data_IF_560906042489
#
_entry.id   IF_560906042489
#
_cell.length_a   1.000
_cell.length_b   1.000
_cell.length_c   1.000
_cell.angle_alpha   90.00
_cell.angle_beta   90.00
_cell.angle_gamma   90.00
#
_symmetry.space_group_name_H-M   'P 1'
#
loop_
_entity.id
_entity.type
_entity.pdbx_description
1 polymer ?
#
# COMPACT_ATOMS: atom_id res chain seq x y z
N UNK A 1 28.15 57.49 7.35
CA UNK A 1 27.62 56.33 7.69
C UNK A 1 26.61 56.68 6.77
N UNK A 2 25.97 55.08 5.97
CA UNK A 2 24.75 55.08 5.22
C UNK A 2 23.55 54.48 6.18
N UNK A 3 22.54 55.44 6.20
CA UNK A 3 21.83 55.35 6.78
C UNK A 3 20.89 54.15 6.70
N UNK A 4 21.02 53.00 7.43
CA UNK A 4 19.92 51.54 6.98
C UNK A 4 19.16 51.78 6.82
N UNK A 5 17.96 52.26 6.37
CA UNK A 5 16.36 52.20 5.68
C UNK A 5 15.74 51.18 6.56
N UNK A 6 15.25 51.69 7.78
CA UNK A 6 14.71 50.90 8.39
C UNK A 6 13.18 50.39 7.04
N UNK A 7 12.77 48.97 7.51
CA UNK A 7 11.52 48.93 6.26
C UNK A 7 10.26 49.12 7.60
N UNK A 8 9.60 49.80 6.55
CA UNK A 8 8.22 50.55 7.06
C UNK A 8 7.54 49.00 7.69
N UNK A 9 6.68 49.44 8.77
CA UNK A 9 6.19 47.90 9.34
C UNK A 9 5.18 47.69 8.54
N UNK A 10 3.96 48.38 7.19
CA UNK A 10 3.57 47.44 5.96
C UNK A 10 4.48 46.56 5.28
N UNK A 11 5.32 47.46 4.86
CA UNK A 11 6.60 46.00 4.31
C UNK A 11 7.13 44.77 5.30
N UNK A 12 7.19 44.88 6.51
CA UNK A 12 7.10 43.86 7.68
C UNK A 12 6.00 42.74 7.42
N UNK A 13 4.95 43.35 7.54
CA UNK A 13 3.65 42.88 7.60
C UNK A 13 3.49 41.80 6.36
N UNK A 14 3.74 42.36 5.22
CA UNK A 14 3.56 41.92 3.68
C UNK A 14 4.47 41.15 3.69
N UNK A 15 6.21 40.89 3.81
CA UNK A 15 7.04 39.50 4.09
C UNK A 15 6.43 38.75 4.74
N UNK A 16 6.32 39.12 6.43
CA UNK A 16 5.97 37.74 6.74
C UNK A 16 4.77 36.74 6.20
N UNK A 17 3.66 38.01 5.90
CA UNK A 17 2.62 37.19 5.44
C UNK A 17 2.86 36.38 4.37
N UNK A 18 3.91 36.76 3.13
CA UNK A 18 4.37 35.89 2.13
C UNK A 18 4.89 34.70 2.56
N UNK A 19 5.80 34.43 3.32
CA UNK A 19 6.51 33.66 4.05
C UNK A 19 5.55 32.22 4.59
N UNK A 20 4.85 32.80 5.45
CA UNK A 20 3.84 32.46 6.22
C UNK A 20 2.93 31.48 5.07
N UNK A 21 2.04 31.88 4.00
CA UNK A 21 1.69 31.22 3.09
C UNK A 21 2.40 30.84 2.13
N UNK A 22 3.93 30.38 2.06
CA UNK A 22 5.06 29.65 1.34
C UNK A 22 5.26 29.03 2.41
N UNK A 23 5.33 28.73 3.70
CA UNK A 23 6.00 27.61 4.54
C UNK A 23 4.86 26.36 4.76
N UNK A 24 3.46 27.15 4.52
CA UNK A 24 2.09 26.44 4.84
C UNK A 24 2.28 25.43 3.21
N UNK A 25 2.21 26.60 2.15
CA UNK A 25 2.21 26.12 0.68
C UNK A 25 2.91 24.78 0.92
N UNK A 26 4.33 24.82 1.15
CA UNK A 26 5.77 23.53 1.12
C UNK A 26 5.04 22.56 2.21
N UNK A 27 4.48 23.02 3.42
CA UNK A 27 4.34 21.51 4.19
C UNK A 27 3.11 20.68 3.68
N UNK A 28 2.17 21.60 2.97
CA UNK A 28 0.94 20.72 2.75
C UNK A 28 1.68 19.70 1.32
N UNK A 29 2.96 20.54 0.34
CA UNK A 29 3.18 19.66 -0.92
C UNK A 29 3.73 18.18 -0.22
N UNK A 30 4.55 19.14 1.00
CA UNK A 30 5.54 17.57 1.52
C UNK A 30 4.70 16.36 2.09
N UNK A 31 3.71 16.85 2.80
CA UNK A 31 2.58 15.87 3.42
C UNK A 31 1.58 15.32 2.12
N UNK A 32 1.11 15.68 1.05
CA UNK A 32 0.60 15.28 -0.35
C UNK A 32 1.50 14.11 -0.68
N UNK A 33 2.97 14.53 -1.19
CA UNK A 33 3.92 13.46 -1.61
C UNK A 33 4.21 12.15 -0.40
N UNK A 34 4.26 12.63 0.75
CA UNK A 34 4.27 11.74 1.44
C UNK A 34 3.62 10.51 1.70
N UNK A 35 2.07 10.88 1.26
CA UNK A 35 0.68 10.17 0.94
C UNK A 35 1.06 9.36 -0.51
N UNK A 36 1.61 10.11 -1.79
CA UNK A 36 1.61 9.26 -2.43
C UNK A 36 2.87 8.10 -2.58
N UNK A 37 3.58 8.54 -2.31
CA UNK A 37 4.83 7.58 -1.49
C UNK A 37 4.69 6.24 -0.65
N UNK A 38 4.31 6.82 0.25
CA UNK A 38 3.32 5.37 0.71
C UNK A 38 2.56 4.69 0.32
N UNK A 39 1.14 5.33 -0.64
CA UNK A 39 0.51 4.08 -1.17
C UNK A 39 1.27 3.75 -2.28
N UNK A 40 2.02 4.10 -3.33
CA UNK A 40 2.78 3.77 -4.24
C UNK A 40 3.60 2.77 -3.56
N UNK A 41 4.08 2.38 -2.49
CA UNK A 41 4.73 1.32 -1.77
C UNK A 41 4.05 0.24 -1.18
N UNK A 42 2.97 0.66 -0.56
CA UNK A 42 1.47 -0.21 -0.45
C UNK A 42 1.50 -0.78 -1.64
N UNK A 43 0.84 -0.43 -2.94
CA UNK A 43 0.93 -1.24 -4.09
C UNK A 43 2.05 -1.73 -4.54
N UNK A 44 3.28 -1.55 -4.61
CA UNK A 44 4.68 -2.45 -4.56
C UNK A 44 4.63 -3.67 -3.76
N UNK A 45 4.10 -3.40 -2.57
CA UNK A 45 3.76 -4.48 -2.00
C UNK A 45 3.15 -5.37 -2.04
N UNK A 46 1.88 -4.92 -2.67
CA UNK A 46 0.62 -5.67 -2.74
C UNK A 46 0.75 -6.58 -4.30
N UNK A 47 1.38 -5.96 -4.83
CA UNK A 47 2.17 -6.61 -6.12
C UNK A 47 2.73 -7.82 -5.30
N UNK A 48 4.02 -7.92 -5.15
CA UNK A 48 4.56 -8.67 -4.35
C UNK A 48 4.36 -9.97 -3.85
N UNK A 49 3.04 -9.51 -3.15
CA UNK A 49 2.59 -10.45 -2.17
C UNK A 49 1.47 -11.37 -3.28
N UNK A 50 1.05 -10.44 -4.40
CA UNK A 50 0.46 -11.51 -5.44
C UNK A 50 1.24 -12.34 -6.26
N UNK A 51 2.89 -12.16 -6.21
CA UNK A 51 3.79 -13.03 -7.28
C UNK A 51 3.90 -14.33 -6.03
N UNK A 52 3.88 -14.11 -4.65
CA UNK A 52 4.56 -14.68 -3.72
C UNK A 52 3.26 -15.43 -3.94
N UNK A 53 1.90 -15.21 -3.43
CA UNK A 53 0.60 -16.29 -3.39
C UNK A 53 0.19 -16.67 -4.34
N UNK A 54 0.58 -16.38 -5.64
CA UNK A 54 0.83 -17.30 -7.39
C UNK A 54 1.74 -18.52 -6.99
N UNK A 55 2.91 -18.31 -6.09
CA UNK A 55 4.21 -19.46 -6.31
C UNK A 55 3.36 -20.22 -5.08
N UNK A 56 2.54 -19.78 -3.83
CA UNK A 56 2.10 -20.55 -3.01
C UNK A 56 0.82 -21.41 -3.67
N UNK A 57 -0.21 -20.85 -4.50
CA UNK A 57 -1.08 -21.55 -4.67
C UNK A 57 -0.98 -22.85 -6.35
N UNK A 58 0.33 -23.00 -6.94
CA UNK A 58 0.67 -23.93 -7.38
C UNK A 58 0.68 -24.58 -7.36
N UNK A 59 0.06 -25.83 -7.81
CA UNK A 59 -0.31 -27.32 -8.03
C UNK A 59 -1.18 -27.77 -6.81
N UNK A 60 -2.21 -26.61 -5.58
CA UNK A 60 -3.03 -26.64 -4.57
C UNK A 60 -3.78 -26.96 -5.76
N UNK A 61 -4.81 -27.58 -4.08
CA UNK A 61 -6.46 -28.08 -4.71
C UNK A 61 -7.02 -27.04 -3.62
N UNK A 62 -7.59 -26.05 -3.35
CA UNK A 62 -8.10 -25.69 -2.16
C UNK A 62 -9.48 -25.02 -2.80
N UNK A 63 -10.87 -24.80 -2.46
CA UNK A 63 -11.65 -23.88 -2.79
C UNK A 63 -11.69 -22.51 -2.39
N UNK A 64 -11.55 -22.20 -1.03
CA UNK A 64 -11.10 -21.07 -0.53
C UNK A 64 -10.39 -20.67 0.95
N UNK A 65 -9.12 -20.57 0.65
CA UNK A 65 -8.68 -20.14 1.36
C UNK A 65 -7.91 -18.99 1.80
N UNK A 66 -7.43 -18.60 2.83
CA UNK A 66 -6.53 -17.00 3.52
C UNK A 66 -4.82 -17.83 3.39
N UNK A 67 -4.01 -16.94 2.75
CA UNK A 67 -2.35 -17.24 3.23
C UNK A 67 -1.98 -16.43 4.18
N UNK A 68 -1.10 -16.36 4.77
CA UNK A 68 -0.04 -16.08 5.49
C UNK A 68 0.86 -16.64 5.22
N UNK A 69 2.18 -15.28 4.95
CA UNK A 69 3.33 -15.67 4.89
C UNK A 69 4.52 -15.17 6.32
N UNK A 70 3.41 -15.27 7.00
CA UNK A 70 4.33 -15.13 8.41
C UNK A 70 5.33 -13.90 7.85
N UNK A 71 6.30 -13.62 9.05
CA UNK A 71 7.57 -12.63 9.30
C UNK A 71 8.56 -12.72 8.24
N UNK A 72 8.78 -13.73 7.48
CA UNK A 72 9.52 -13.91 6.00
C UNK A 72 9.02 -13.64 4.98
N UNK A 73 8.11 -13.27 5.00
CA UNK A 73 7.12 -13.03 3.67
C UNK A 73 6.94 -13.85 2.50
N UNK A 74 8.07 -15.11 3.32
CA UNK A 74 7.89 -16.46 2.13
C UNK A 74 7.12 -17.81 2.13
N UNK A 75 6.84 -18.07 3.35
CA UNK A 75 6.27 -19.09 3.50
C UNK A 75 5.46 -19.21 3.47
N UNK A 76 4.37 -20.33 2.75
CA UNK A 76 3.56 -20.68 2.66
C UNK A 76 2.43 -20.65 3.54
N UNK A 77 1.55 -20.08 4.47
CA UNK A 77 0.43 -20.31 5.39
C UNK A 77 -0.36 -20.69 4.91
N UNK A 78 -1.37 -21.73 4.96
CA UNK A 78 -2.76 -22.14 4.60
C UNK A 78 -3.87 -21.99 5.63
N UNK A 79 -5.11 -21.40 5.52
CA UNK A 79 -5.90 -21.47 6.40
C UNK A 79 -7.40 -21.11 6.06
N UNK A 80 -7.87 -21.94 6.40
CA UNK A 80 -9.88 -21.61 6.11
C UNK A 80 -10.36 -20.57 6.99
N UNK A 81 -9.73 -20.06 7.95
CA UNK A 81 -10.33 -19.05 8.46
C UNK A 81 -9.59 -17.50 8.11
N UNK A 82 -9.50 -16.09 8.23
CA UNK A 82 -9.07 -14.89 7.94
C UNK A 82 -7.40 -14.81 8.71
N UNK A 83 -6.65 -14.60 7.75
CA UNK A 83 -4.89 -14.57 8.33
C UNK A 83 -4.96 -12.90 7.97
N UNK A 84 -3.46 -12.35 9.09
CA UNK A 84 -3.30 -11.38 8.60
C UNK A 84 -1.57 -11.10 8.59
N UNK A 85 -1.40 -10.77 7.33
CA UNK A 85 0.15 -10.76 7.04
C UNK A 85 0.39 -9.30 7.00
N UNK A 86 1.31 -8.72 8.11
CA UNK A 86 1.89 -7.43 8.54
C UNK A 86 2.96 -7.16 8.20
N UNK A 87 3.03 -6.13 7.19
CA UNK A 87 4.70 -5.76 6.66
C UNK A 87 4.61 -4.16 6.04
N UNK A 88 5.72 -3.81 7.38
CA UNK A 88 5.97 -1.94 7.87
C UNK A 88 4.62 -1.48 8.34
N UNK A 89 3.86 -1.61 9.14
CA UNK A 89 2.87 -1.89 9.82
C UNK A 89 1.63 -1.44 9.41
N UNK A 90 1.43 -1.88 8.02
CA UNK A 90 0.61 -2.13 7.39
C UNK A 90 0.00 -3.79 7.06
N UNK A 91 -1.42 -3.77 7.04
CA UNK A 91 -1.71 -5.01 7.70
C UNK A 91 -2.29 -5.71 5.92
N UNK A 92 -2.54 -6.97 5.60
CA UNK A 92 -2.90 -7.48 4.77
C UNK A 92 -3.65 -8.46 4.73
N UNK A 93 -4.91 -8.64 4.28
CA UNK A 93 -5.33 -9.69 4.02
C UNK A 93 -5.41 -10.26 2.52
N UNK A 94 -4.93 -11.92 2.50
CA UNK A 94 -4.94 -12.23 1.08
C UNK A 94 -5.26 -13.41 1.12
N UNK A 95 -6.55 -13.47 0.19
CA UNK A 95 -7.43 -14.63 -0.26
C UNK A 95 -7.56 -15.03 -1.42
N UNK A 96 -7.61 -16.53 -1.44
CA UNK A 96 -7.11 -17.08 -2.62
C UNK A 96 -8.39 -17.98 -3.14
N UNK A 97 -9.36 -17.81 -4.08
CA UNK A 97 -10.57 -18.46 -4.66
C UNK A 97 -10.24 -19.55 -5.71
N UNK A 98 -10.25 -20.70 -5.75
CA UNK A 98 -10.18 -21.23 -6.95
C UNK A 98 -11.30 -21.81 -7.94
N UNK A 99 -11.12 -21.61 -9.06
CA UNK A 99 -12.21 -22.06 -9.97
C UNK A 99 -11.93 -23.16 -10.88
N UNK A 100 -12.31 -24.29 -10.33
CA UNK A 100 -12.00 -26.19 -10.89
C UNK A 100 -13.19 -26.33 -11.85
N UNK A 101 -12.84 -27.51 -12.62
CA UNK A 101 -13.60 -27.86 -13.84
C UNK A 101 -13.23 -29.24 -13.10
N UNK A 102 -13.74 -30.23 -12.89
CA UNK A 102 -14.17 -31.33 -12.07
C UNK A 102 -13.73 -31.27 -11.16
N UNK A 103 -12.30 -32.18 -10.44
CA UNK A 103 -11.03 -32.17 -9.38
C UNK A 103 -10.07 -31.01 -9.80
N UNK A 104 -9.86 -30.47 -11.35
CA UNK A 104 -8.43 -29.73 -11.15
C UNK A 104 -8.95 -28.05 -11.68
N UNK A 105 -8.58 -27.62 -10.50
CA UNK A 105 -8.15 -26.30 -10.54
C UNK A 105 -7.69 -25.61 -12.18
N UNK A 106 -7.83 -24.55 -12.55
CA UNK A 106 -7.95 -23.88 -13.94
C UNK A 106 -7.47 -22.51 -13.35
N UNK A 107 -7.97 -22.01 -12.60
CA UNK A 107 -7.57 -20.63 -12.50
C UNK A 107 -7.65 -19.74 -10.76
N UNK A 108 -6.57 -19.25 -9.97
CA UNK A 108 -6.63 -18.71 -9.18
C UNK A 108 -7.52 -17.24 -9.07
N UNK A 109 -8.07 -16.76 -8.24
CA UNK A 109 -8.63 -15.62 -7.90
C UNK A 109 -7.96 -15.14 -6.63
N UNK A 110 -7.47 -14.28 -6.38
CA UNK A 110 -6.33 -13.93 -5.90
C UNK A 110 -6.78 -12.39 -5.43
N UNK A 111 -7.76 -11.91 -4.28
CA UNK A 111 -7.62 -10.36 -3.52
C UNK A 111 -6.62 -10.55 -2.53
N UNK A 112 -5.79 -9.22 -2.44
CA UNK A 112 -4.49 -8.20 -1.82
C UNK A 112 -5.78 -7.44 -1.17
N UNK A 113 -5.86 -7.16 0.39
CA UNK A 113 -6.81 -5.88 1.11
C UNK A 113 -6.11 -5.65 1.62
N UNK A 114 -5.49 -4.25 1.91
CA UNK A 114 -4.42 -3.46 2.78
C UNK A 114 -5.52 -2.49 3.95
N UNK A 115 -5.41 -2.45 4.98
CA UNK A 115 -6.07 -1.37 5.79
C UNK A 115 -6.06 0.12 5.60
N UNK A 116 -4.69 0.39 4.49
CA UNK A 116 -4.73 1.28 4.25
C UNK A 116 -5.07 1.77 2.81
N UNK A 117 -5.23 1.07 1.83
CA UNK A 117 -5.38 1.53 0.63
C UNK A 117 -7.26 0.63 0.19
N UNK A 118 -7.68 -0.37 1.07
CA UNK A 118 -8.52 -0.84 1.23
C UNK A 118 -8.48 -2.03 0.21
N UNK A 119 -9.17 -2.69 -0.41
CA UNK A 119 -9.62 -3.65 -1.42
C UNK A 119 -8.51 -3.31 -2.63
N UNK A 120 -7.20 -4.40 -3.07
CA UNK A 120 -6.71 -4.60 -3.88
C UNK A 120 -7.11 -5.05 -4.88
N UNK A 121 -6.29 -4.70 -6.34
CA UNK A 121 -7.37 -5.31 -7.92
C UNK A 121 -7.11 -7.02 -7.74
N UNK A 122 -8.94 -7.54 -7.42
CA UNK A 122 -8.45 -8.94 -7.72
C UNK A 122 -7.99 -9.20 -9.32
N UNK A 123 -7.11 -10.05 -9.31
CA UNK A 123 -6.07 -10.67 -9.90
C UNK A 123 -6.56 -12.38 -10.13
N UNK A 124 -6.12 -12.60 -11.42
CA UNK A 124 -6.43 -13.80 -11.82
C UNK A 124 -5.36 -14.60 -12.32
N UNK A 125 -4.71 -15.59 -11.61
CA UNK A 125 -4.12 -16.45 -12.06
C UNK A 125 -3.97 -17.85 -12.34
N UNK A 126 -3.91 -18.27 -14.13
CA UNK A 126 -4.30 -19.62 -14.67
C UNK A 126 -2.96 -20.23 -14.50
N UNK A 127 -3.52 -21.64 -13.70
CA UNK A 127 -2.61 -22.55 -13.66
C UNK A 127 -2.03 -23.80 -14.68
#
# INVERSE_FOLDING_TARGET
MKKKKAFSLIEIIVSIGIISVTIFGIYKLIGENNKIIANSNIFLIQNLLYDNAKECLNGENFDNIFIDFGDDLKSCNFSNSEKITKIDNVEYIIQAKSQKSGTKVIFWKINIESNILGKGGEKTFKE
#
